data_IF_718313213770
#
_entry.id   IF_718313213770
#
_cell.length_a   1.000
_cell.length_b   1.000
_cell.length_c   1.000
_cell.angle_alpha   90.00
_cell.angle_beta   90.00
_cell.angle_gamma   90.00
#
_symmetry.space_group_name_H-M   'P 1'
#
loop_
_entity.id
_entity.type
_entity.pdbx_description
1 polymer ?
#
# COMPACT_ATOMS: atom_id res chain seq x y z
N UNK A 1 -13.94 -8.50 10.33
CA UNK A 1 -12.71 -7.59 10.79
C UNK A 1 -12.76 -6.43 10.03
N UNK A 2 -11.99 -5.59 11.15
CA UNK A 2 -11.72 -4.04 10.60
C UNK A 2 -10.76 -3.74 9.92
N UNK A 3 -10.67 -2.90 8.84
CA UNK A 3 -9.68 -3.23 7.80
C UNK A 3 -9.12 -0.44 8.18
N UNK A 4 -9.75 -0.35 9.73
CA UNK A 4 -9.36 0.24 10.13
C UNK A 4 -8.15 0.56 11.10
N UNK A 5 -7.00 1.62 10.49
CA UNK A 5 -5.83 1.58 11.55
C UNK A 5 -6.21 2.06 12.62
N UNK A 6 -4.81 1.35 14.01
CA UNK A 6 -4.88 1.86 15.36
C UNK A 6 -3.93 3.24 14.86
N UNK A 7 -4.58 4.03 15.96
CA UNK A 7 -3.81 5.31 16.41
C UNK A 7 -2.14 5.18 15.56
N UNK A 8 -1.55 4.16 16.61
CA UNK A 8 -0.62 4.15 16.36
C UNK A 8 0.37 3.63 14.99
N UNK A 9 -0.51 2.26 14.04
CA UNK A 9 -0.53 2.12 12.83
C UNK A 9 -0.58 3.62 11.86
N UNK A 10 -1.71 4.15 12.38
CA UNK A 10 -1.52 5.63 11.59
C UNK A 10 -0.42 6.57 11.45
N UNK A 11 -0.26 6.38 12.71
CA UNK A 11 1.87 6.95 12.56
C UNK A 11 2.23 6.58 12.14
N UNK A 12 2.61 5.39 12.08
CA UNK A 12 3.38 4.15 11.59
C UNK A 12 3.55 4.30 10.06
N UNK A 13 2.10 4.26 9.33
CA UNK A 13 2.16 4.72 7.43
C UNK A 13 2.92 6.06 7.27
N UNK A 14 2.40 6.80 8.13
CA UNK A 14 2.99 8.10 7.49
C UNK A 14 4.06 8.57 7.73
N UNK A 15 5.10 7.86 8.63
CA UNK A 15 6.27 7.71 9.16
C UNK A 15 7.38 7.89 7.44
N UNK A 16 8.11 8.75 7.29
CA UNK A 16 8.98 8.66 6.01
C UNK A 16 10.16 7.01 5.84
N UNK A 17 9.19 5.80 5.62
CA UNK A 17 9.61 5.18 4.89
C UNK A 17 9.05 3.66 4.16
N UNK A 18 10.39 2.98 3.60
CA UNK A 18 9.71 2.68 2.48
C UNK A 18 8.90 1.13 2.85
N UNK A 19 8.46 0.50 2.09
CA UNK A 19 8.01 -0.60 1.99
C UNK A 19 8.03 -1.27 0.91
N UNK A 20 7.81 -2.65 1.15
CA UNK A 20 7.87 -3.79 -0.09
C UNK A 20 6.31 -4.00 -0.65
N UNK A 21 6.20 -4.33 -1.90
CA UNK A 21 4.82 -4.46 -2.69
C UNK A 21 5.29 -6.00 -3.16
N UNK A 22 4.52 -6.77 -2.71
CA UNK A 22 3.61 -8.10 -3.49
C UNK A 22 3.12 -8.20 -4.09
N UNK A 23 3.17 -8.53 -5.11
CA UNK A 23 2.03 -8.95 -6.53
C UNK A 23 2.36 -10.40 -6.36
N UNK A 24 1.64 -11.17 -7.58
CA UNK A 24 1.92 -12.66 -8.37
C UNK A 24 2.49 -12.48 -9.86
N UNK A 25 3.16 -13.13 -10.09
CA UNK A 25 3.72 -13.15 -11.55
C UNK A 25 2.65 -14.44 -12.13
N UNK A 26 2.47 -14.56 -13.53
CA UNK A 26 1.43 -15.58 -14.62
C UNK A 26 1.68 -16.75 -13.52
N UNK A 27 3.28 -17.21 -13.29
CA UNK A 27 3.16 -18.28 -13.12
C UNK A 27 2.92 -18.45 -11.49
N UNK A 28 2.30 -17.50 -11.08
CA UNK A 28 1.87 -17.67 -9.16
C UNK A 28 2.96 -17.59 -8.17
N UNK A 29 4.09 -17.03 -8.90
CA UNK A 29 5.26 -16.61 -7.93
C UNK A 29 5.16 -15.64 -7.46
N UNK A 30 5.97 -15.15 -6.30
CA UNK A 30 5.71 -13.75 -5.93
C UNK A 30 6.91 -12.75 -6.44
N UNK A 31 6.59 -11.66 -7.05
CA UNK A 31 7.52 -10.69 -7.47
C UNK A 31 7.50 -9.77 -6.11
N UNK A 32 8.34 -9.43 -5.29
CA UNK A 32 8.34 -8.43 -4.27
C UNK A 32 9.15 -7.49 -4.67
N UNK A 33 9.03 -5.94 -4.54
CA UNK A 33 10.39 -4.59 -4.81
C UNK A 33 9.35 -3.79 -3.60
N UNK A 34 10.76 -3.08 -3.35
CA UNK A 34 10.58 -1.77 -2.36
C UNK A 34 9.81 -0.90 -3.27
N UNK A 35 9.23 0.06 -2.19
CA UNK A 35 8.19 0.85 -2.95
C UNK A 35 7.70 1.67 -1.83
N UNK A 36 7.52 3.30 -2.30
CA UNK A 36 6.81 4.10 -1.58
C UNK A 36 5.17 3.47 -1.85
N UNK A 37 4.49 4.21 -0.46
CA UNK A 37 3.16 3.92 -0.71
C UNK A 37 2.56 5.02 0.19
N UNK A 38 1.09 5.18 0.58
CA UNK A 38 0.47 6.14 0.93
C UNK A 38 -0.87 5.72 1.27
N UNK A 39 -1.54 6.02 2.44
CA UNK A 39 -2.66 5.53 3.52
C UNK A 39 -3.57 6.56 3.09
N UNK A 40 -4.89 6.19 2.79
CA UNK A 40 -6.09 7.45 2.47
C UNK A 40 -7.17 6.36 3.85
N UNK A 41 -6.77 6.85 4.60
CA UNK A 41 -7.94 6.28 6.32
C UNK A 41 -9.32 6.81 5.63
N UNK A 42 -9.79 7.56 4.63
CA UNK A 42 -11.13 7.65 4.33
C UNK A 42 -11.70 6.68 3.56
N UNK A 43 -10.50 6.34 2.27
CA UNK A 43 -11.61 5.54 1.59
C UNK A 43 -10.84 3.72 1.76
N UNK A 44 -9.99 3.78 2.88
CA UNK A 44 -8.68 2.73 2.45
C UNK A 44 -8.03 2.04 1.96
N UNK A 45 -7.67 2.67 1.29
CA UNK A 45 -7.04 2.25 0.24
C UNK A 45 -5.39 2.82 0.29
N UNK A 46 -4.95 1.97 -0.22
CA UNK A 46 -3.12 2.04 -0.19
C UNK A 46 -2.73 2.24 -1.60
N UNK A 47 -1.87 3.62 -1.84
CA UNK A 47 -1.91 3.91 -2.98
C UNK A 47 0.06 3.81 -3.78
N UNK A 48 0.45 3.08 -4.88
CA UNK A 48 1.48 2.98 -5.05
C UNK A 48 2.03 3.86 -6.75
N UNK A 49 2.50 4.90 -6.61
CA UNK A 49 2.89 5.57 -8.12
C UNK A 49 4.12 5.19 -8.59
N UNK A 50 3.68 4.44 -10.12
CA UNK A 50 4.98 4.03 -10.95
C UNK A 50 4.28 3.96 -12.29
N UNK A 51 5.34 3.44 -13.21
CA UNK A 51 5.46 3.46 -14.27
C UNK A 51 4.66 2.71 -15.24
N UNK A 52 3.50 3.13 -15.71
CA UNK A 52 2.49 2.25 -16.35
C UNK A 52 3.23 0.88 -17.47
N UNK A 53 4.10 0.72 -17.31
CA UNK A 53 5.54 -0.46 -18.10
C UNK A 53 5.59 -1.40 -17.05
N UNK A 54 5.85 -1.44 -15.97
CA UNK A 54 6.08 -2.21 -14.64
C UNK A 54 5.93 -3.06 -14.62
N UNK A 55 6.47 -4.50 -14.28
CA UNK A 55 6.26 -5.68 -13.89
C UNK A 55 5.09 -5.72 -13.11
N UNK A 56 4.98 -4.60 -11.92
CA UNK A 56 4.00 -4.96 -10.57
C UNK A 56 2.98 -4.63 -11.34
N UNK A 57 2.81 -3.77 -12.36
CA UNK A 57 1.77 -3.06 -13.32
C UNK A 57 0.97 -4.68 -13.83
N UNK A 58 1.45 -4.91 -14.67
CA UNK A 58 1.21 -6.17 -15.55
C UNK A 58 0.45 -7.24 -14.40
N UNK A 59 1.62 -7.52 -12.99
CA UNK A 59 0.97 -8.50 -12.71
C UNK A 59 -0.67 -8.09 -11.80
N UNK A 60 -0.62 -6.74 -11.42
CA UNK A 60 -1.76 -6.60 -10.67
C UNK A 60 -3.16 -6.50 -11.33
N UNK A 61 -3.01 -6.44 -12.74
CA UNK A 61 -3.71 -5.92 -14.27
C UNK A 61 -3.90 -7.74 -13.96
N UNK A 62 -3.27 -8.44 -14.53
CA UNK A 62 -3.80 -10.07 -14.79
C UNK A 62 -4.40 -10.53 -13.17
N UNK A 63 -3.63 -10.10 -12.08
CA UNK A 63 -3.92 -10.79 -11.05
C UNK A 63 -4.82 -10.56 -10.19
N UNK A 64 -5.22 -8.94 -10.23
CA UNK A 64 -6.55 -8.58 -9.37
C UNK A 64 -5.60 -8.16 -7.88
N UNK A 65 -4.86 -8.46 -7.01
CA UNK A 65 -4.42 -8.46 -5.84
C UNK A 65 -3.12 -8.24 -5.52
N UNK A 66 -3.31 -7.43 -4.45
CA UNK A 66 -1.70 -7.25 -3.99
C UNK A 66 -1.54 -7.12 -2.27
N UNK A 67 -0.32 -6.93 -2.02
CA UNK A 67 -0.03 -6.84 -0.70
C UNK A 67 1.43 -5.52 -0.30
N UNK A 68 0.85 -4.59 0.33
CA UNK A 68 2.40 -3.56 0.64
C UNK A 68 2.56 -4.30 2.22
N UNK A 69 3.63 -4.27 2.62
CA UNK A 69 4.55 -3.87 3.78
C UNK A 69 5.37 -3.31 4.16
N UNK A 70 5.30 -2.95 5.63
CA UNK A 70 6.27 -1.74 5.95
C UNK A 70 7.33 -2.38 7.33
N UNK A 71 8.38 -2.51 6.92
CA UNK A 71 8.92 -3.00 8.20
C UNK A 71 9.80 -1.95 9.35
N UNK A 72 9.92 -1.33 9.97
CA UNK A 72 11.08 -0.63 10.98
C UNK A 72 11.64 -1.22 12.25
N UNK A 73 12.15 -2.41 12.10
CA UNK A 73 12.68 -2.67 13.05
C UNK A 73 11.62 -3.78 13.88
N UNK A 74 11.29 -4.03 15.30
CA UNK A 74 10.27 -4.89 15.57
C UNK A 74 9.05 -4.62 15.43
N UNK A 75 8.86 -3.46 14.49
CA UNK A 75 7.22 -3.03 13.91
C UNK A 75 7.20 -3.18 12.39
N UNK A 76 5.98 -3.89 12.32
CA UNK A 76 5.42 -3.96 10.76
C UNK A 76 3.66 -4.10 10.54
N UNK A 77 3.66 -3.78 9.27
CA UNK A 77 2.15 -3.23 8.67
C UNK A 77 2.58 -3.95 7.72
N UNK A 78 1.48 -4.66 7.48
CA UNK A 78 1.36 -5.12 6.13
C UNK A 78 -0.34 -5.14 5.86
N UNK A 79 -0.56 -4.36 4.24
CA UNK A 79 -1.95 -4.12 3.92
C UNK A 79 -1.89 -5.04 2.99
N UNK A 80 -3.28 -5.40 2.50
CA UNK A 80 -3.55 -6.67 1.29
C UNK A 80 -4.96 -6.26 0.71
N UNK A 81 -5.24 -6.38 -0.09
CA UNK A 81 -6.55 -6.34 -0.59
C UNK A 81 -6.72 -6.25 -2.35
N UNK A 82 -7.73 -6.63 -2.92
CA UNK A 82 -7.42 -6.48 -4.25
C UNK A 82 -7.13 -4.87 -5.03
N UNK A 83 -6.65 -5.49 -5.87
CA UNK A 83 -5.48 -4.52 -6.86
C UNK A 83 -6.14 -4.00 -7.74
N UNK A 84 -6.69 -2.72 -8.03
CA UNK A 84 -6.45 -1.95 -9.70
C UNK A 84 -5.34 -1.51 -10.05
N UNK A 85 -5.16 -0.47 -11.61
CA UNK A 85 -4.56 0.08 -11.92
C UNK A 85 -5.49 1.67 -12.10
N UNK A 86 -5.52 2.44 -11.65
CA UNK A 86 -6.22 3.87 -12.04
C UNK A 86 -4.98 4.73 -12.91
N UNK A 87 -5.53 4.57 -14.21
CA UNK A 87 -4.65 5.86 -14.88
C UNK A 87 -4.97 6.82 -15.56
N UNK A 88 -6.54 7.39 -14.80
CA UNK A 88 -7.20 8.71 -15.28
C UNK A 88 -6.30 9.59 -14.62
N UNK A 89 -5.90 11.23 -15.23
CA UNK A 89 -5.40 12.00 -14.87
C UNK A 89 -5.71 12.69 -13.24
N UNK A 90 -6.54 12.96 -13.39
CA UNK A 90 -7.05 12.82 -11.88
C UNK A 90 -6.65 12.24 -10.61
N UNK A 91 -6.63 11.02 -10.78
CA UNK A 91 -6.67 9.87 -10.13
C UNK A 91 -4.72 9.31 -9.47
N UNK A 92 -3.55 10.14 -10.95
CA UNK A 92 -2.71 10.07 -11.15
C UNK A 92 -2.40 11.32 -10.25
N UNK A 93 -2.83 12.56 -10.77
CA UNK A 93 -2.68 13.93 -9.88
C UNK A 93 -2.73 13.40 -8.12
N UNK A 94 -3.71 12.88 -7.64
CA UNK A 94 -4.52 12.61 -6.36
C UNK A 94 -2.98 12.10 -5.50
N UNK A 95 -2.64 10.74 -6.74
CA UNK A 95 -1.69 10.07 -5.72
C UNK A 95 -0.41 10.37 -6.00
N UNK A 96 -0.27 11.40 -7.10
CA UNK A 96 1.36 12.20 -6.55
C UNK A 96 1.57 13.18 -5.56
N UNK A 97 -0.04 13.53 -5.14
CA UNK A 97 0.15 14.35 -4.02
C UNK A 97 0.16 14.06 -2.72
N UNK A 98 -0.32 12.91 -2.76
CA UNK A 98 -0.10 11.93 -1.47
C UNK A 98 1.20 11.59 -1.00
N UNK A 99 2.04 10.79 -2.17
CA UNK A 99 3.06 10.99 -2.06
C UNK A 99 4.29 11.77 -1.65
N UNK A 100 3.69 12.79 -2.38
CA UNK A 100 4.75 14.29 -2.06
C UNK A 100 4.69 14.69 -0.69
N UNK A 101 3.51 14.57 -0.15
CA UNK A 101 3.20 14.81 1.35
C UNK A 101 3.99 14.04 2.34
N UNK A 102 4.29 12.59 2.11
CA UNK A 102 4.96 11.56 2.61
C UNK A 102 6.27 11.45 2.45
N UNK A 103 6.75 11.52 1.50
CA UNK A 103 8.28 11.25 0.82
C UNK A 103 8.52 12.56 0.36
N UNK A 104 8.27 12.57 -0.74
CA UNK A 104 9.15 14.49 -1.53
C UNK A 104 8.24 14.69 -2.80
N UNK A 105 8.17 15.52 -3.88
CA UNK A 105 7.50 15.25 -5.13
C UNK A 105 8.37 14.35 -5.73
N UNK A 106 7.52 13.89 -6.31
CA UNK A 106 8.17 12.83 -7.74
C UNK A 106 8.54 13.47 -9.02
N UNK A 107 9.39 12.63 -9.39
CA UNK A 107 9.83 12.93 -10.72
C UNK A 107 8.63 13.35 -12.32
N UNK A 108 8.42 14.07 -12.61
CA UNK A 108 7.51 14.20 -13.95
C UNK A 108 7.99 12.75 -14.79
N UNK A 109 6.73 11.98 -15.14
CA UNK A 109 6.47 10.67 -15.51
C UNK A 109 5.05 10.54 -16.11
N UNK A 110 5.11 10.87 -17.53
CA UNK A 110 3.97 11.16 -18.46
C UNK A 110 3.06 9.69 -18.57
N UNK A 111 3.81 8.61 -17.93
CA UNK A 111 3.14 7.04 -18.10
C UNK A 111 3.07 6.69 -16.68
N UNK A 112 2.69 7.64 -15.92
CA UNK A 112 2.48 7.12 -14.36
C UNK A 112 1.32 6.50 -14.35
N UNK A 113 1.17 6.00 -13.34
CA UNK A 113 -0.22 4.99 -12.97
C UNK A 113 -0.23 5.43 -11.71
N UNK A 114 -1.43 4.17 -11.16
CA UNK A 114 -1.22 4.27 -9.36
C UNK A 114 -2.31 2.92 -9.69
N UNK A 115 -1.09 2.38 -8.53
CA UNK A 115 -1.34 0.90 -8.13
C UNK A 115 -2.67 0.99 -6.62
N UNK A 116 -4.04 0.88 -7.00
CA UNK A 116 -4.73 1.27 -5.77
C UNK A 116 -4.98 -0.30 -4.96
N UNK A 117 -4.63 -0.24 -3.81
CA UNK A 117 -5.24 -1.45 -3.23
C UNK A 117 -6.08 -1.27 -1.97
N UNK A 118 -7.59 -1.74 -2.38
CA UNK A 118 -8.33 -1.45 -1.78
C UNK A 118 -8.67 -3.06 -0.44
N UNK A 119 -8.07 -2.29 0.59
CA UNK A 119 -7.46 -2.86 1.74
C UNK A 119 -8.88 -3.65 2.53
N UNK A 120 -8.59 -5.14 2.36
CA UNK A 120 -9.40 -5.91 3.55
C UNK A 120 -9.03 -6.21 3.94
N UNK A 121 -7.61 -6.80 4.51
CA UNK A 121 -6.98 -7.41 5.43
C UNK A 121 -5.75 -6.55 5.88
N UNK A 122 -5.55 -6.28 7.42
CA UNK A 122 -4.53 -5.68 8.01
C UNK A 122 -3.88 -6.35 9.48
N UNK A 123 -2.92 -6.88 8.34
CA UNK A 123 -1.68 -7.32 9.72
C UNK A 123 -0.59 -6.70 10.09
N UNK A 124 -0.22 -6.74 11.22
CA UNK A 124 0.70 -6.10 11.86
C UNK A 124 1.60 -7.13 13.42
N UNK A 125 2.97 -6.05 13.73
CA UNK A 125 2.97 -6.57 14.54
C UNK A 125 2.16 -6.12 16.51
N UNK A 126 2.12 -6.54 17.34
CA UNK A 126 1.43 -6.64 18.62
C UNK A 126 0.87 -4.73 18.88
N UNK A 127 2.15 -3.81 18.69
CA UNK A 127 2.22 -2.73 19.19
C UNK A 127 1.35 -1.86 18.26
N UNK A 128 1.41 -2.60 17.05
CA UNK A 128 0.41 -1.30 16.16
C UNK A 128 -0.76 -2.15 16.06
N UNK A 129 -1.60 -3.09 16.39
CA UNK A 129 -2.51 -3.67 16.64
C UNK A 129 -3.85 -2.79 16.80
N UNK A 130 -5.09 -3.02 15.65
CA UNK A 130 -6.05 -2.02 16.40
C UNK A 130 -6.38 -2.99 17.76
N UNK A 131 -7.13 -2.43 18.70
CA UNK A 131 -8.06 -3.21 19.89
C UNK A 131 -8.79 -3.91 19.48
N UNK A 132 -8.88 -5.12 19.73
CA UNK A 132 -10.23 -5.90 19.44
C UNK A 132 -10.98 -6.39 20.85
N UNK A 133 -11.97 -5.95 20.82
CA UNK A 133 -12.84 -5.89 22.59
C UNK A 133 -13.00 -7.39 22.77
N UNK A 134 -13.16 -8.32 22.11
CA UNK A 134 -12.63 -9.81 22.30
C UNK A 134 -12.06 -10.68 22.32
N UNK A 135 -10.44 -10.07 22.04
CA UNK A 135 -9.06 -10.88 22.39
C UNK A 135 -9.11 -10.75 23.57
N UNK A 136 -8.19 -11.58 23.85
CA UNK A 136 -7.13 -11.52 25.22
C UNK A 136 -6.26 -10.94 24.88
N UNK A 137 -6.10 -9.31 25.97
CA UNK A 137 -5.07 -8.78 25.92
C UNK A 137 -3.59 -9.84 26.36
N UNK A 138 -2.64 -9.63 25.41
CA UNK A 138 -1.49 -10.20 25.74
C UNK A 138 -0.05 -9.53 26.43
#
# INVERSE_FOLDING_TARGET
MTTALSPAALEFVNERHLATLTTLRANGTPHVVAVGFTWDPTARIARVITDGASAKVRNVRRGGYAAVSQVAGARWLTLEGPATILDAPDDVTEAERRYADRYRVPRENPTRVVIAIEVQRVMSSRTLAAPDDNAPQQ
#
